data_IF_379702939661
#
_entry.id   IF_379702939661
#
_cell.length_a   1.000
_cell.length_b   1.000
_cell.length_c   1.000
_cell.angle_alpha   90.00
_cell.angle_beta   90.00
_cell.angle_gamma   90.00
#
_symmetry.space_group_name_H-M   'P 1'
#
loop_
_entity.id
_entity.type
_entity.pdbx_description
1 polymer ?
#
# COMPACT_ATOMS: atom_id res chain seq x y z
N UNK A 1 3.42 18.86 23.18
CA UNK A 1 2.30 17.94 23.62
C UNK A 1 3.03 16.62 24.34
N UNK A 2 2.73 15.89 24.72
CA UNK A 2 3.02 14.59 25.64
C UNK A 2 1.70 13.72 25.35
N UNK A 3 2.75 12.22 25.25
CA UNK A 3 1.75 11.41 24.02
C UNK A 3 2.37 10.18 25.24
N UNK A 4 0.48 9.32 25.44
CA UNK A 4 0.48 8.32 26.66
C UNK A 4 0.74 6.94 26.01
N UNK A 5 1.61 6.38 26.58
CA UNK A 5 1.91 4.80 26.61
C UNK A 5 0.91 3.93 27.19
N UNK A 6 -0.08 3.46 26.36
CA UNK A 6 -0.85 2.38 26.65
C UNK A 6 -0.72 0.71 27.29
N UNK A 7 -1.54 0.34 28.37
CA UNK A 7 -1.29 -1.13 28.16
C UNK A 7 -0.97 -2.24 27.24
N UNK A 8 -1.20 -1.83 26.34
CA UNK A 8 -0.67 -2.37 24.99
C UNK A 8 0.14 -1.95 24.12
N UNK A 9 1.52 -1.39 25.19
CA UNK A 9 2.11 -0.70 24.02
C UNK A 9 1.73 0.52 22.64
N UNK A 10 0.83 0.79 23.07
CA UNK A 10 -0.07 1.46 21.96
C UNK A 10 0.61 3.28 22.46
N UNK A 11 0.30 3.50 21.11
CA UNK A 11 1.05 5.51 21.01
C UNK A 11 0.29 6.06 20.77
N UNK A 12 -0.47 6.75 21.48
CA UNK A 12 -1.94 7.60 20.88
C UNK A 12 -1.10 8.99 20.43
N UNK A 13 -0.82 9.41 19.29
CA UNK A 13 -0.48 10.90 18.66
C UNK A 13 -1.32 11.87 18.41
N UNK A 14 -1.39 12.91 18.72
CA UNK A 14 -2.33 14.16 18.84
C UNK A 14 -2.65 14.41 17.68
N UNK A 15 -3.74 14.45 17.40
CA UNK A 15 -4.73 14.23 15.40
C UNK A 15 -3.82 16.03 15.03
N UNK A 16 -3.78 17.23 15.84
CA UNK A 16 -2.85 17.83 14.80
C UNK A 16 -1.61 17.45 14.82
N UNK A 17 -0.57 16.47 15.20
CA UNK A 17 0.46 15.59 14.43
C UNK A 17 0.32 15.12 13.44
N UNK A 18 -0.72 14.19 13.48
CA UNK A 18 -0.85 13.40 12.70
C UNK A 18 -1.70 13.82 10.90
N UNK A 19 -2.46 14.82 11.28
CA UNK A 19 -3.01 15.92 10.04
C UNK A 19 -2.06 16.44 9.21
N UNK A 20 -0.62 16.92 9.79
CA UNK A 20 0.27 17.51 9.20
C UNK A 20 0.68 16.53 8.29
N UNK A 21 0.68 15.29 8.74
CA UNK A 21 1.90 14.88 7.46
C UNK A 21 0.84 14.14 6.26
N UNK A 22 -0.67 14.30 6.39
CA UNK A 22 -1.29 13.56 5.68
C UNK A 22 -1.97 12.19 5.60
N UNK A 23 -3.00 11.50 5.25
CA UNK A 23 -3.71 10.26 5.16
C UNK A 23 -2.18 9.33 5.23
N UNK A 24 -2.37 9.11 6.52
CA UNK A 24 -0.91 7.72 6.73
C UNK A 24 -1.59 6.34 6.92
N UNK A 25 -1.64 5.50 6.85
CA UNK A 25 -1.73 3.48 6.96
C UNK A 25 -1.12 3.29 8.01
N UNK A 26 0.21 3.11 7.33
CA UNK A 26 1.22 2.43 8.00
C UNK A 26 2.71 3.44 8.28
N UNK A 27 3.20 3.07 9.70
CA UNK A 27 4.72 3.66 9.60
C UNK A 27 5.91 2.52 9.74
N UNK A 28 6.88 3.11 9.07
CA UNK A 28 8.16 2.18 9.53
C UNK A 28 8.59 2.88 10.62
N UNK A 29 9.38 2.41 11.99
CA UNK A 29 9.67 2.35 13.18
C UNK A 29 10.81 1.81 13.33
N UNK A 30 11.29 3.33 13.37
CA UNK A 30 13.16 2.64 13.81
C UNK A 30 13.32 3.85 15.04
N UNK A 31 14.45 3.00 15.80
CA UNK A 31 15.39 4.02 17.27
C UNK A 31 16.18 4.42 16.65
N UNK A 32 16.48 5.97 16.66
CA UNK A 32 17.84 6.83 16.14
C UNK A 32 17.87 7.61 17.64
N UNK A 33 19.50 7.40 17.99
CA UNK A 33 19.56 8.46 19.10
C UNK A 33 18.69 8.35 20.41
N UNK A 34 18.22 7.43 20.45
CA UNK A 34 16.95 7.21 21.72
C UNK A 34 15.52 7.72 21.56
N UNK A 35 15.49 8.32 19.99
CA UNK A 35 14.37 8.54 19.82
C UNK A 35 13.20 7.78 18.79
N UNK A 36 12.12 7.34 18.99
CA UNK A 36 11.33 6.83 17.87
C UNK A 36 11.08 7.47 16.72
N UNK A 37 11.73 7.11 15.71
CA UNK A 37 11.06 7.58 14.35
C UNK A 37 9.83 7.27 13.69
N UNK A 38 8.83 7.87 12.99
CA UNK A 38 7.59 7.28 12.68
C UNK A 38 7.57 7.86 11.18
N UNK A 39 8.38 7.32 10.14
CA UNK A 39 8.15 7.29 8.61
C UNK A 39 6.92 6.76 8.27
N UNK A 40 6.24 8.01 7.74
CA UNK A 40 4.99 7.59 6.81
C UNK A 40 5.81 6.44 5.41
N UNK A 41 5.04 5.47 5.63
CA UNK A 41 5.09 4.46 4.47
C UNK A 41 3.71 4.11 3.90
N UNK A 42 4.04 4.25 2.66
CA UNK A 42 2.91 3.80 1.48
C UNK A 42 2.96 1.82 1.29
N UNK A 43 2.03 1.09 1.79
CA UNK A 43 2.22 -0.15 1.52
C UNK A 43 1.71 -0.63 -0.13
N UNK A 44 2.64 -0.52 -1.07
CA UNK A 44 2.33 -0.62 -2.38
C UNK A 44 2.08 -2.04 -2.16
N UNK A 45 0.71 -2.17 -2.21
CA UNK A 45 0.09 -3.44 -2.88
C UNK A 45 0.00 -3.91 -3.86
N UNK A 46 1.04 -2.89 -4.84
CA UNK A 46 1.42 -3.24 -6.49
C UNK A 46 2.51 -4.53 -6.06
N UNK A 47 3.81 -4.23 -5.23
CA UNK A 47 4.18 -5.52 -5.26
C UNK A 47 4.00 -6.58 -5.20
N UNK A 48 3.22 -7.09 -4.13
CA UNK A 48 2.35 -8.30 -3.22
C UNK A 48 1.79 -8.75 -4.87
N UNK A 49 0.56 -7.75 -5.33
CA UNK A 49 -0.15 -8.21 -6.82
C UNK A 49 0.66 -9.02 -7.70
N UNK A 50 1.76 -7.97 -7.89
CA UNK A 50 3.34 -8.75 -9.06
C UNK A 50 3.96 -9.87 -8.34
N UNK A 51 4.06 -10.02 -7.25
CA UNK A 51 4.32 -11.35 -6.60
C UNK A 51 3.41 -12.56 -6.89
N UNK A 52 2.07 -12.15 -6.86
CA UNK A 52 0.90 -12.87 -6.67
C UNK A 52 1.11 -13.31 -7.93
N UNK A 53 0.80 -12.57 -9.51
CA UNK A 53 0.88 -12.32 -11.19
C UNK A 53 2.05 -13.66 -10.75
N UNK A 54 3.31 -13.36 -10.84
CA UNK A 54 4.56 -14.28 -10.97
C UNK A 54 4.30 -15.71 -9.75
N UNK A 55 3.75 -15.81 -9.28
CA UNK A 55 2.91 -17.73 -8.31
C UNK A 55 2.34 -17.96 -9.05
N UNK A 56 1.47 -17.61 -9.70
CA UNK A 56 0.28 -17.73 -10.66
C UNK A 56 1.06 -18.05 -12.25
N UNK A 57 2.20 -17.65 -12.36
CA UNK A 57 2.92 -17.90 -13.73
C UNK A 57 2.19 -17.32 -14.80
N UNK A 58 1.81 -15.58 -14.25
CA UNK A 58 1.06 -15.24 -14.84
C UNK A 58 2.30 -13.89 -15.44
N UNK A 59 1.91 -13.76 -16.68
CA UNK A 59 3.18 -12.90 -17.59
C UNK A 59 2.75 -12.04 -18.12
N UNK A 60 3.64 -10.86 -18.42
CA UNK A 60 2.98 -9.74 -19.43
C UNK A 60 2.39 -10.11 -20.78
N UNK A 61 2.93 -10.88 -21.38
CA UNK A 61 2.07 -11.66 -22.50
C UNK A 61 0.73 -11.75 -21.95
N UNK A 62 0.43 -12.78 -21.24
CA UNK A 62 -0.67 -13.31 -20.39
C UNK A 62 -2.08 -11.55 -20.10
N UNK A 63 -1.29 -10.76 -19.52
CA UNK A 63 -2.01 -9.75 -19.42
C UNK A 63 -2.00 -8.99 -21.36
N UNK A 64 -1.24 -8.59 -21.85
CA UNK A 64 -1.55 -8.39 -23.32
C UNK A 64 -2.63 -8.99 -24.04
N UNK A 65 -2.65 -10.59 -23.59
CA UNK A 65 -3.31 -11.34 -24.35
C UNK A 65 -5.23 -11.14 -23.83
N UNK A 66 -4.90 -11.26 -22.76
CA UNK A 66 -6.56 -10.45 -22.29
C UNK A 66 -7.03 -9.56 -21.96
N UNK A 67 -6.18 -8.47 -22.44
CA UNK A 67 -6.70 -6.90 -22.83
C UNK A 67 -7.02 -7.21 -24.51
N UNK A 68 -6.52 -7.69 -25.00
CA UNK A 68 -6.56 -7.89 -26.51
C UNK A 68 -7.89 -8.74 -26.76
N UNK A 69 -7.93 -9.68 -25.86
CA UNK A 69 -9.06 -10.81 -26.37
C UNK A 69 -10.05 -9.49 -25.51
N UNK A 70 -10.20 -8.85 -24.37
CA UNK A 70 -11.18 -8.40 -23.85
C UNK A 70 -12.13 -6.63 -25.45
N UNK A 71 -10.77 -6.64 -25.55
CA UNK A 71 -10.88 -5.23 -26.96
C UNK A 71 -11.60 -5.98 -28.00
N UNK A 72 -11.19 -7.07 -28.53
CA UNK A 72 -11.65 -7.78 -29.71
C UNK A 72 -13.46 -8.03 -29.53
N UNK A 73 -13.58 -8.53 -27.71
CA UNK A 73 -15.09 -8.77 -27.63
C UNK A 73 -15.89 -7.46 -27.53
N UNK A 74 -15.41 -6.64 -27.18
CA UNK A 74 -15.99 -5.32 -27.26
C UNK A 74 -16.30 -4.26 -28.93
N UNK A 75 -15.40 -5.24 -29.54
CA UNK A 75 -15.85 -4.64 -31.29
C UNK A 75 -16.99 -5.33 -31.74
N UNK A 76 -17.12 -6.42 -31.00
CA UNK A 76 -17.98 -7.38 -31.59
C UNK A 76 -19.78 -7.67 -31.22
N UNK A 77 -20.05 -6.37 -30.32
CA UNK A 77 -21.11 -5.84 -29.66
C UNK A 77 -22.05 -5.15 -30.23
N UNK A 78 -21.71 -4.64 -31.67
CA UNK A 78 -22.27 -3.58 -32.20
C UNK A 78 -22.72 -4.47 -33.73
N UNK A 79 -23.22 -5.33 -33.72
CA UNK A 79 -23.60 -6.01 -34.92
C UNK A 79 -24.98 -7.06 -34.83
#
# INVERSE_FOLDING_TARGET
>A
MLAKITAKNQLTLPKSVTNAIGPVEYFDVETRDGQIVLTPVRIQRADAVRAKLAELSLTEQDIADAVAWVRRSADGVTK
#
